data_IF_027789892697
#
_entry.id   IF_027789892697
#
_cell.length_a   1.000
_cell.length_b   1.000
_cell.length_c   1.000
_cell.angle_alpha   90.00
_cell.angle_beta   90.00
_cell.angle_gamma   90.00
#
_symmetry.space_group_name_H-M   'P 1'
#
loop_
_entity.id
_entity.type
_entity.pdbx_description
1 polymer ?
#
# COMPACT_ATOMS: atom_id res chain seq x y z
N UNK A 1 1.10 6.71 12.80
CA UNK A 1 0.91 6.34 10.88
C UNK A 1 2.22 6.73 10.43
N UNK A 2 2.24 6.33 8.93
CA UNK A 2 3.07 7.30 8.19
C UNK A 2 2.23 7.79 7.41
N UNK A 3 2.75 9.28 7.02
CA UNK A 3 1.87 9.61 6.22
C UNK A 3 1.57 9.44 4.50
N UNK A 4 0.55 9.23 4.06
CA UNK A 4 -0.25 8.80 3.05
C UNK A 4 0.48 9.44 1.90
N UNK A 5 0.25 10.67 1.77
CA UNK A 5 1.72 11.50 1.07
C UNK A 5 3.01 11.34 0.55
N UNK A 6 3.41 10.45 1.42
CA UNK A 6 5.18 10.30 1.40
C UNK A 6 4.80 8.99 0.26
N UNK A 7 3.56 8.53 0.73
CA UNK A 7 3.71 6.61 -0.03
C UNK A 7 3.08 7.21 -1.62
N UNK A 8 2.38 7.94 -2.00
CA UNK A 8 2.20 8.64 -3.61
C UNK A 8 3.43 9.28 -3.87
N UNK A 9 4.34 9.90 -3.18
CA UNK A 9 5.28 10.48 -3.41
C UNK A 9 6.44 9.19 -3.99
N UNK A 10 6.86 8.56 -2.89
CA UNK A 10 7.65 7.26 -3.06
C UNK A 10 7.41 6.45 -4.60
N UNK A 11 6.15 6.27 -4.52
CA UNK A 11 5.80 5.14 -5.20
C UNK A 11 5.53 5.52 -7.21
N UNK A 12 5.27 7.31 -7.31
CA UNK A 12 5.29 8.12 -8.15
C UNK A 12 7.11 8.02 -9.20
N UNK A 13 7.89 8.55 -7.94
CA UNK A 13 9.18 8.58 -7.99
C UNK A 13 9.98 7.12 -8.80
N UNK A 14 9.23 6.05 -7.54
CA UNK A 14 10.30 4.85 -7.73
C UNK A 14 9.59 3.69 -9.23
N UNK A 15 8.02 4.07 -9.48
CA UNK A 15 7.25 2.75 -10.60
C UNK A 15 6.73 3.29 -11.64
N UNK A 16 6.56 3.39 -12.08
CA UNK A 16 4.92 3.21 -13.25
C UNK A 16 3.64 2.49 -13.12
N UNK A 17 2.38 2.97 -13.87
CA UNK A 17 1.43 1.68 -13.49
C UNK A 17 1.59 0.76 -14.00
N UNK A 18 1.07 0.01 -13.10
CA UNK A 18 1.34 -1.69 -13.75
C UNK A 18 2.74 -2.80 -12.81
N UNK A 19 3.51 -1.86 -12.28
CA UNK A 19 4.55 -1.98 -11.89
C UNK A 19 4.27 -2.89 -10.29
N UNK A 20 5.17 -3.45 -9.75
CA UNK A 20 4.51 -4.05 -8.69
C UNK A 20 5.66 -3.52 -7.43
N UNK A 21 5.47 -2.68 -6.36
CA UNK A 21 5.77 -2.16 -4.90
C UNK A 21 5.77 -3.52 -4.01
N UNK A 22 7.37 -4.13 -3.58
CA UNK A 22 7.26 -4.63 -2.53
C UNK A 22 7.87 -4.06 -0.91
N UNK A 23 7.04 -3.71 -0.39
CA UNK A 23 7.42 -3.40 1.17
C UNK A 23 7.22 -4.86 2.45
N UNK A 24 8.79 -5.01 2.46
CA UNK A 24 8.97 -5.80 3.40
C UNK A 24 8.67 -5.23 5.14
N UNK A 25 8.16 -4.54 5.11
CA UNK A 25 7.58 -3.91 6.39
C UNK A 25 6.32 -3.20 6.19
N UNK A 26 5.16 -3.30 5.90
CA UNK A 26 4.35 -3.16 5.76
C UNK A 26 3.46 -2.57 6.70
N UNK A 27 3.22 -2.83 7.88
CA UNK A 27 3.02 -2.57 9.11
C UNK A 27 1.53 -1.82 8.87
N UNK A 28 1.14 -0.71 9.06
CA UNK A 28 -0.81 -0.41 9.13
C UNK A 28 -0.92 -0.45 7.47
N UNK A 29 -0.08 -1.02 6.17
CA UNK A 29 -0.63 -1.52 5.12
C UNK A 29 -0.32 0.37 4.44
N UNK A 30 -0.17 0.89 4.30
CA UNK A 30 0.50 2.44 3.85
C UNK A 30 0.71 2.77 2.62
N UNK A 31 2.02 1.36 2.72
CA UNK A 31 2.38 1.80 1.10
C UNK A 31 1.13 0.94 0.13
N UNK A 32 0.76 -0.31 0.36
CA UNK A 32 -0.26 -0.75 -0.36
C UNK A 32 -0.93 -0.21 -0.59
N UNK A 33 -1.77 0.73 -0.22
CA UNK A 33 -2.82 1.79 0.04
C UNK A 33 -2.67 2.54 -1.35
N UNK A 34 -0.95 3.68 -1.27
CA UNK A 34 -0.49 4.14 -2.23
C UNK A 34 -0.10 3.74 -3.73
N UNK A 35 0.07 2.11 -3.69
CA UNK A 35 0.17 1.37 -4.38
C UNK A 35 -1.02 1.29 -5.52
N UNK A 36 -2.07 0.76 -4.76
CA UNK A 36 -3.44 0.56 -5.11
C UNK A 36 -4.15 1.94 -5.73
N UNK A 37 -3.72 2.97 -5.32
CA UNK A 37 -4.92 4.20 -5.48
C UNK A 37 -3.82 4.68 -7.37
N UNK A 38 -2.50 4.18 -7.28
CA UNK A 38 -1.58 4.66 -8.69
C UNK A 38 -1.85 3.28 -9.48
N UNK A 39 -2.81 2.29 -9.21
CA UNK A 39 -2.54 1.38 -10.05
C UNK A 39 -1.50 0.46 -10.18
N UNK A 40 -0.68 0.10 -9.35
CA UNK A 40 0.74 -0.57 -8.74
C UNK A 40 0.00 -1.80 -8.12
N UNK A 41 0.66 -3.09 -8.49
CA UNK A 41 0.44 -4.14 -8.14
C UNK A 41 1.47 -3.90 -6.78
N UNK A 42 0.79 -4.74 -5.63
CA UNK A 42 1.71 -4.51 -4.31
C UNK A 42 1.77 -6.28 -3.56
N UNK A 43 2.86 -6.31 -3.15
CA UNK A 43 3.11 -7.45 -2.22
C UNK A 43 4.03 -6.57 -1.05
N UNK A 44 3.43 -7.14 0.68
CA UNK A 44 3.67 -6.26 1.51
C UNK A 44 4.07 -7.77 2.27
N UNK A 45 5.18 -7.25 3.53
CA UNK A 45 5.16 -8.41 4.17
C UNK A 45 5.00 -7.46 5.92
N UNK A 46 4.28 -8.12 6.71
CA UNK A 46 3.76 -7.54 8.33
C UNK A 46 4.01 -8.66 9.63
N UNK A 47 4.95 -8.90 10.18
CA UNK A 47 4.62 -9.96 11.43
C UNK A 47 4.35 -10.14 12.80
N UNK A 48 3.95 -8.60 12.69
CA UNK A 48 2.70 -8.28 13.51
C UNK A 48 1.36 -8.40 13.43
N UNK A 49 0.54 -9.13 14.03
CA UNK A 49 -0.62 -9.76 13.60
C UNK A 49 -1.89 -8.89 13.45
N UNK A 50 -1.79 -7.72 14.85
CA UNK A 50 -2.62 -6.64 14.67
C UNK A 50 -2.13 -5.46 13.94
N UNK A 51 -1.33 -5.22 13.22
CA UNK A 51 -0.87 -4.61 11.97
C UNK A 51 -1.41 -5.31 10.77
N UNK A 52 -1.02 -6.47 10.46
CA UNK A 52 -2.04 -7.42 9.36
C UNK A 52 -3.79 -7.20 9.29
N UNK A 53 -4.15 -7.23 10.44
CA UNK A 53 -5.46 -7.01 10.82
C UNK A 53 -5.80 -5.57 10.16
N UNK A 54 -5.13 -4.67 10.41
CA UNK A 54 -5.14 -3.21 10.28
C UNK A 54 -4.89 -3.29 8.98
N UNK A 55 -3.66 -3.54 7.97
CA UNK A 55 -3.37 -3.19 6.46
C UNK A 55 -4.64 -3.61 5.42
N UNK A 56 -5.10 -5.02 6.37
CA UNK A 56 -6.24 -5.91 5.52
C UNK A 56 -7.54 -4.82 5.73
N UNK A 57 -8.10 -4.70 6.76
CA UNK A 57 -9.03 -3.39 6.97
C UNK A 57 -9.10 -2.36 6.17
N UNK A 58 -7.93 -1.73 6.64
CA UNK A 58 -7.69 -0.90 5.42
C UNK A 58 -7.76 -1.12 3.86
N UNK A 59 -7.09 -1.73 3.82
CA UNK A 59 -7.46 -2.26 2.06
C UNK A 59 -8.31 -2.41 1.37
N UNK A 60 -9.24 -3.53 2.08
CA UNK A 60 -11.11 -3.58 1.78
C UNK A 60 -11.40 -2.59 2.11
N UNK A 61 -11.59 -1.24 2.60
CA UNK A 61 -12.60 -0.12 2.96
C UNK A 61 -11.81 0.68 1.86
N UNK A 62 -10.60 0.77 1.56
CA UNK A 62 -9.96 1.81 0.38
C UNK A 62 -11.26 1.19 -1.11
N UNK A 63 -11.74 1.77 -1.41
CA UNK A 63 -12.45 1.31 -2.89
C UNK A 63 -11.88 2.29 -3.80
N UNK A 64 -11.65 1.74 -5.13
CA UNK A 64 -11.16 2.54 -5.93
C UNK A 64 -11.75 2.63 -7.48
N UNK A 65 -11.67 3.39 -8.25
CA UNK A 65 -12.55 3.33 -9.40
C UNK A 65 -12.35 2.08 -10.57
N UNK A 66 -11.56 0.99 -10.12
CA UNK A 66 -11.19 -0.23 -11.02
C UNK A 66 -11.45 -1.01 -9.89
N UNK A 67 -11.63 -0.95 -8.75
CA UNK A 67 -11.80 -2.43 -8.03
C UNK A 67 -13.35 -3.00 -8.66
#
# INVERSE_FOLDING_TARGET
MKPLKLGFYLATIGSREGDVILDPFGGSGWMAIAAKFLKRHYIIFETEKENVKIAKARLQAEKTLWD
#
